data_IF_266442143953
#
_entry.id   IF_266442143953
#
_cell.length_a   1.000
_cell.length_b   1.000
_cell.length_c   1.000
_cell.angle_alpha   90.00
_cell.angle_beta   90.00
_cell.angle_gamma   90.00
#
_symmetry.space_group_name_H-M   'P 1'
#
loop_
_entity.id
_entity.type
_entity.pdbx_description
1 polymer ?
#
# COMPACT_ATOMS: atom_id res chain seq x y z
N UNK A 1 18.42 17.22 -36.53
CA UNK A 1 18.31 16.46 -35.67
C UNK A 1 19.35 16.34 -34.62
N UNK A 2 18.15 16.31 -33.48
CA UNK A 2 19.26 16.85 -32.34
C UNK A 2 19.02 15.06 -31.11
N UNK A 3 20.29 13.99 -31.56
CA UNK A 3 19.54 12.96 -30.50
C UNK A 3 19.75 13.74 -28.98
N UNK A 4 18.56 13.68 -28.32
CA UNK A 4 18.72 13.87 -26.67
C UNK A 4 18.99 12.56 -26.56
N UNK A 5 19.86 11.89 -25.65
CA UNK A 5 20.44 10.85 -24.84
C UNK A 5 19.51 11.08 -23.97
N UNK A 6 19.12 10.44 -23.22
CA UNK A 6 18.25 9.99 -22.15
C UNK A 6 19.28 9.43 -21.42
N UNK A 7 19.86 10.23 -20.35
CA UNK A 7 20.93 9.86 -19.66
C UNK A 7 20.15 9.29 -18.40
N UNK A 8 19.72 8.22 -18.37
CA UNK A 8 19.30 7.38 -17.01
C UNK A 8 19.85 7.49 -16.17
N UNK A 9 19.07 8.66 -15.50
CA UNK A 9 19.55 8.52 -13.80
C UNK A 9 19.71 7.66 -13.43
N UNK A 10 20.71 6.75 -12.96
CA UNK A 10 20.38 5.37 -12.05
C UNK A 10 20.48 5.49 -10.66
N UNK A 11 18.79 5.17 -10.67
CA UNK A 11 18.16 4.91 -8.81
C UNK A 11 18.98 4.27 -8.52
N UNK A 12 19.96 5.07 -7.04
CA UNK A 12 20.71 4.73 -6.07
C UNK A 12 19.94 3.70 -5.60
N UNK A 13 20.51 2.58 -5.42
CA UNK A 13 20.40 1.10 -5.09
C UNK A 13 19.86 1.52 -3.55
N UNK A 14 18.73 0.48 -2.83
CA UNK A 14 18.38 0.64 -1.94
C UNK A 14 19.07 0.17 -0.88
N UNK A 15 18.84 0.66 0.38
CA UNK A 15 20.03 0.50 1.58
C UNK A 15 20.10 -0.90 2.02
N UNK A 16 18.51 -1.60 1.58
CA UNK A 16 18.70 -3.20 1.93
C UNK A 16 19.93 -4.04 1.63
N UNK A 17 20.45 -3.70 0.08
CA UNK A 17 20.88 -4.25 -0.86
C UNK A 17 22.12 -4.11 -0.84
N UNK A 18 23.17 -4.94 -0.92
CA UNK A 18 24.67 -4.35 -0.93
C UNK A 18 25.12 -4.14 -2.26
N UNK A 19 26.20 -3.14 -2.48
CA UNK A 19 26.70 -2.57 -3.75
C UNK A 19 27.23 -3.73 -4.08
N UNK A 20 26.85 -3.94 -5.59
CA UNK A 20 27.44 -5.49 -6.64
C UNK A 20 29.19 -5.11 -6.40
N UNK A 21 29.34 -3.68 -6.53
CA UNK A 21 30.92 -3.33 -6.85
C UNK A 21 32.09 -3.26 -5.49
N UNK A 22 31.03 -3.45 -4.42
CA UNK A 22 32.01 -4.04 -2.96
C UNK A 22 32.66 -4.90 -2.67
N UNK A 23 33.58 -5.01 -2.59
CA UNK A 23 34.39 -6.74 -2.21
C UNK A 23 34.10 -6.90 -0.68
N UNK A 24 33.34 -6.79 -0.66
CA UNK A 24 32.55 -6.97 0.92
C UNK A 24 32.12 -8.79 0.78
N UNK A 25 33.09 -9.35 1.90
CA UNK A 25 32.53 -11.39 2.15
C UNK A 25 31.40 -11.01 2.11
N UNK A 26 30.44 -12.01 1.42
CA UNK A 26 29.13 -12.23 1.49
C UNK A 26 29.03 -13.65 2.32
N UNK A 27 28.19 -13.92 3.27
CA UNK A 27 27.51 -14.97 3.78
C UNK A 27 26.51 -15.43 3.32
N UNK A 28 26.66 -16.84 3.22
CA UNK A 28 25.37 -17.72 2.22
C UNK A 28 24.55 -17.53 3.10
N UNK A 29 23.06 -17.45 2.51
CA UNK A 29 21.96 -18.10 3.27
C UNK A 29 21.94 -19.66 2.90
N UNK A 30 21.37 -20.83 3.49
CA UNK A 30 20.96 -22.09 3.04
C UNK A 30 19.83 -22.21 3.62
N UNK A 31 18.86 -22.27 2.71
CA UNK A 31 17.58 -22.54 3.17
C UNK A 31 17.15 -24.33 3.41
N UNK A 32 16.39 -24.65 3.68
CA UNK A 32 16.19 -25.73 4.28
C UNK A 32 14.50 -26.31 4.19
N UNK A 33 14.13 -27.02 3.96
CA UNK A 33 12.88 -27.94 4.22
C UNK A 33 12.70 -29.28 5.05
N UNK A 34 12.36 -29.85 5.67
CA UNK A 34 12.27 -30.76 6.04
C UNK A 34 12.85 -31.77 5.27
N UNK A 35 12.21 -32.02 3.59
CA UNK A 35 12.95 -32.66 2.48
C UNK A 35 13.96 -32.56 2.04
N UNK A 36 14.40 -31.24 1.91
CA UNK A 36 15.92 -30.68 1.01
C UNK A 36 16.79 -31.13 2.58
N UNK A 37 16.24 -31.04 3.61
CA UNK A 37 17.55 -30.67 4.53
C UNK A 37 18.36 -31.80 5.16
N UNK A 38 18.19 -33.34 4.44
CA UNK A 38 19.09 -34.90 4.63
C UNK A 38 20.29 -34.51 3.38
N UNK A 39 19.95 -33.80 2.28
CA UNK A 39 20.80 -33.69 1.17
C UNK A 39 21.73 -32.34 1.51
N UNK A 40 20.95 -31.07 2.38
CA UNK A 40 22.13 -30.15 2.23
C UNK A 40 23.07 -30.44 4.01
N UNK A 41 22.52 -31.09 4.71
CA UNK A 41 23.13 -31.59 6.10
C UNK A 41 24.61 -32.18 5.38
N UNK A 42 24.34 -33.46 4.59
CA UNK A 42 25.16 -33.99 4.01
C UNK A 42 26.23 -33.23 3.24
N UNK A 43 25.60 -31.92 2.61
CA UNK A 43 26.74 -30.93 1.69
C UNK A 43 27.43 -30.13 2.84
N UNK A 44 27.47 -30.04 4.22
CA UNK A 44 27.71 -29.19 4.88
C UNK A 44 29.21 -29.99 5.41
N UNK A 45 29.20 -31.06 4.96
CA UNK A 45 30.72 -31.74 5.49
C UNK A 45 30.60 -31.61 7.16
N UNK A 46 31.81 -31.69 7.64
CA UNK A 46 31.79 -31.23 9.00
C UNK A 46 31.62 -30.36 9.75
N UNK A 47 30.87 -29.13 8.98
CA UNK A 47 30.07 -28.31 10.10
C UNK A 47 28.62 -28.76 10.21
N UNK A 48 28.12 -29.90 9.53
CA UNK A 48 27.06 -30.72 10.10
C UNK A 48 27.22 -31.15 11.17
N UNK A 49 27.79 -31.42 12.04
CA UNK A 49 28.06 -32.56 13.67
C UNK A 49 27.88 -30.85 14.20
N UNK A 50 28.02 -29.95 13.74
CA UNK A 50 28.06 -28.28 14.76
C UNK A 50 26.32 -27.86 15.09
N UNK A 51 25.67 -28.15 13.56
CA UNK A 51 24.28 -27.99 13.05
C UNK A 51 23.24 -29.35 14.10
N UNK A 52 24.03 -30.63 14.41
CA UNK A 52 23.49 -31.59 14.50
C UNK A 52 23.47 -31.33 17.02
N UNK A 53 24.67 -30.92 16.92
CA UNK A 53 24.86 -30.46 18.29
C UNK A 53 24.00 -29.00 19.03
N UNK A 54 24.19 -28.36 17.75
CA UNK A 54 23.21 -26.98 17.65
C UNK A 54 21.38 -27.43 18.09
N UNK A 55 20.97 -28.21 17.82
CA UNK A 55 19.77 -28.89 17.49
C UNK A 55 18.73 -28.72 16.39
N UNK A 56 19.36 -27.87 15.56
CA UNK A 56 18.97 -27.29 13.80
C UNK A 56 18.02 -28.48 13.84
N UNK A 57 16.95 -28.19 13.71
CA UNK A 57 15.93 -28.61 12.43
C UNK A 57 15.20 -27.82 11.55
N UNK A 58 14.78 -28.21 10.41
CA UNK A 58 14.30 -27.09 9.35
C UNK A 58 13.01 -26.73 9.17
N UNK A 59 12.41 -26.28 10.93
CA UNK A 59 11.53 -25.80 11.21
C UNK A 59 11.38 -23.81 10.52
N UNK A 60 9.70 -24.26 9.94
CA UNK A 60 9.69 -22.51 9.73
C UNK A 60 10.41 -21.39 10.38
N UNK A 61 10.99 -20.55 10.02
CA UNK A 61 11.91 -19.50 10.41
C UNK A 61 13.00 -19.91 11.73
N UNK A 62 12.91 -21.09 11.65
CA UNK A 62 14.50 -21.61 12.69
C UNK A 62 15.59 -21.11 11.67
N UNK A 63 16.63 -20.85 12.63
CA UNK A 63 18.03 -20.31 12.29
C UNK A 63 18.96 -20.90 12.95
N UNK A 64 20.30 -21.03 12.54
CA UNK A 64 21.33 -21.27 13.18
C UNK A 64 22.80 -20.38 12.48
N UNK A 65 23.24 -19.99 12.62
CA UNK A 65 24.52 -19.08 12.13
C UNK A 65 25.59 -20.13 12.58
N UNK A 66 26.50 -21.27 11.40
CA UNK A 66 27.39 -21.81 11.53
C UNK A 66 29.01 -21.08 11.64
N UNK A 67 29.49 -21.82 12.58
CA UNK A 67 30.79 -20.81 12.56
C UNK A 67 32.20 -21.16 11.23
N UNK A 68 33.06 -20.15 11.39
CA UNK A 68 34.04 -20.13 10.48
C UNK A 68 33.84 -18.98 9.25
N UNK A 69 34.63 -19.34 8.43
CA UNK A 69 34.85 -18.30 7.34
C UNK A 69 35.66 -16.74 8.00
N UNK A 70 35.41 -15.56 7.21
CA UNK A 70 36.96 -14.36 7.63
C UNK A 70 35.39 -13.67 8.26
N UNK A 71 34.31 -13.65 8.55
CA UNK A 71 33.63 -12.61 9.49
C UNK A 71 33.37 -13.69 10.53
N UNK A 72 34.03 -14.63 11.31
CA UNK A 72 33.32 -16.04 12.23
C UNK A 72 32.06 -17.05 11.63
N UNK A 73 31.40 -16.22 10.91
CA UNK A 73 30.27 -17.40 10.19
C UNK A 73 30.83 -17.57 8.74
N UNK A 74 30.50 -18.84 8.65
CA UNK A 74 30.83 -19.44 7.26
C UNK A 74 29.38 -19.89 6.47
N UNK A 75 28.00 -19.72 7.00
CA UNK A 75 27.09 -19.77 6.63
C UNK A 75 25.81 -19.27 7.69
N UNK A 76 24.61 -19.14 7.06
CA UNK A 76 23.33 -19.42 8.58
C UNK A 76 22.50 -20.47 7.37
N UNK A 77 22.47 -21.38 8.41
CA UNK A 77 20.76 -22.40 7.93
C UNK A 77 19.53 -21.56 8.27
N UNK A 78 18.77 -21.80 7.42
CA UNK A 78 17.54 -21.29 7.81
C UNK A 78 15.93 -22.06 7.24
N UNK A 79 15.12 -22.41 7.86
CA UNK A 79 14.25 -23.57 7.79
C UNK A 79 13.09 -22.53 7.01
N UNK A 80 12.70 -23.75 5.79
CA UNK A 80 11.43 -22.96 5.15
C UNK A 80 10.17 -23.95 5.69
N UNK A 81 8.79 -22.78 5.47
CA UNK A 81 7.46 -24.16 5.47
C UNK A 81 8.06 -24.59 4.23
N UNK A 82 7.05 -26.39 4.25
CA UNK A 82 6.60 -27.36 3.26
C UNK A 82 5.64 -26.18 2.17
N UNK A 83 5.35 -26.78 0.62
CA UNK A 83 4.27 -26.13 0.40
C UNK A 83 2.86 -26.67 0.73
N UNK A 84 1.88 -26.34 0.44
CA UNK A 84 1.57 -25.27 0.37
C UNK A 84 1.30 -24.01 1.06
N UNK A 85 1.66 -24.08 2.38
CA UNK A 85 2.36 -22.98 3.47
C UNK A 85 3.41 -22.40 3.04
N UNK A 86 3.84 -21.85 2.19
CA UNK A 86 5.29 -21.31 1.84
C UNK A 86 4.46 -20.10 1.32
N UNK A 87 4.98 -19.09 2.25
CA UNK A 87 5.01 -17.75 1.89
C UNK A 87 6.23 -17.33 1.42
N UNK A 88 6.46 -16.67 0.02
CA UNK A 88 7.99 -16.39 -0.31
C UNK A 88 8.28 -15.12 0.61
N UNK A 89 7.66 -14.65 1.03
CA UNK A 89 8.42 -13.74 2.24
C UNK A 89 8.89 -14.40 3.11
N UNK A 90 9.03 -15.37 3.55
CA UNK A 90 9.76 -16.04 4.92
C UNK A 90 11.34 -15.51 5.34
N UNK A 91 11.95 -15.40 3.95
CA UNK A 91 13.23 -14.69 4.29
C UNK A 91 13.32 -13.37 4.80
N UNK A 92 12.06 -12.53 4.97
CA UNK A 92 12.06 -11.94 5.62
C UNK A 92 11.87 -10.89 6.89
N UNK A 93 12.32 -12.35 7.76
CA UNK A 93 12.38 -12.23 8.82
C UNK A 93 13.92 -12.30 9.58
N UNK A 94 14.46 -12.46 8.18
CA UNK A 94 16.08 -12.69 8.67
C UNK A 94 17.19 -11.77 8.76
N UNK A 95 16.31 -10.30 9.06
CA UNK A 95 16.99 -8.93 8.94
C UNK A 95 16.15 -8.62 10.39
N UNK A 96 15.94 -9.34 10.81
CA UNK A 96 15.62 -8.88 12.36
C UNK A 96 16.32 -9.96 13.48
N UNK A 97 17.20 -10.86 12.92
CA UNK A 97 17.35 -12.04 14.26
C UNK A 97 19.11 -11.92 13.17
N UNK A 98 19.55 -11.43 12.26
CA UNK A 98 20.79 -11.84 11.87
C UNK A 98 21.71 -10.41 12.26
N UNK A 99 23.20 -10.73 12.60
CA UNK A 99 24.19 -9.93 12.76
C UNK A 99 24.24 -9.26 11.53
N UNK A 100 24.84 -8.03 12.01
CA UNK A 100 25.23 -7.15 10.58
C UNK A 100 26.05 -7.94 9.93
N UNK A 101 25.80 -7.43 8.63
CA UNK A 101 26.68 -8.13 7.25
C UNK A 101 26.20 -7.95 5.97
N UNK A 102 26.62 -8.48 5.18
CA UNK A 102 26.19 -8.68 3.96
C UNK A 102 26.03 -10.53 3.40
N UNK A 103 25.16 -10.66 3.10
CA UNK A 103 24.62 -11.87 2.82
C UNK A 103 23.93 -12.18 1.47
N UNK A 104 24.13 -13.43 1.08
CA UNK A 104 23.46 -14.07 -0.20
C UNK A 104 22.46 -15.41 -0.05
N UNK A 105 22.01 -15.62 -1.11
CA UNK A 105 21.33 -16.68 -1.15
C UNK A 105 22.45 -17.93 -1.92
N UNK A 106 22.34 -19.01 -0.64
CA UNK A 106 23.46 -19.55 -1.07
C UNK A 106 23.03 -20.77 -1.65
N UNK A 107 21.78 -21.89 -0.99
CA UNK A 107 20.48 -22.29 -2.29
C UNK A 107 19.81 -21.57 -2.49
N UNK A 108 19.04 -21.68 -3.21
CA UNK A 108 17.97 -20.79 -4.11
C UNK A 108 16.89 -21.17 -3.23
N UNK A 109 16.31 -19.91 -3.06
CA UNK A 109 14.64 -20.03 -2.53
C UNK A 109 13.67 -20.13 -3.50
N UNK A 110 12.55 -21.14 -3.09
CA UNK A 110 11.78 -21.37 -4.32
C UNK A 110 11.17 -19.92 -5.12
N UNK A 111 11.27 -18.94 -5.25
CA UNK A 111 11.19 -17.69 -5.81
C UNK A 111 11.78 -16.41 -5.23
N UNK A 112 13.08 -16.57 -5.99
CA UNK A 112 14.42 -15.33 -5.11
C UNK A 112 14.13 -14.29 -4.96
N UNK A 113 12.90 -13.85 -6.37
CA UNK A 113 12.73 -12.74 -6.72
C UNK A 113 11.76 -12.13 -5.15
N UNK A 114 10.43 -12.30 -4.91
CA UNK A 114 9.65 -12.75 -3.96
C UNK A 114 10.58 -12.63 -2.44
N UNK A 115 11.58 -13.41 -2.32
CA UNK A 115 12.58 -13.64 -1.05
C UNK A 115 13.72 -12.76 -1.05
N UNK A 116 13.79 -12.30 -2.04
CA UNK A 116 14.82 -10.44 -2.00
C UNK A 116 14.13 -9.71 -1.86
N UNK A 117 12.86 -9.18 -2.26
CA UNK A 117 11.85 -8.31 -1.67
C UNK A 117 11.57 -8.37 -0.60
N UNK A 118 11.03 -9.26 -0.02
CA UNK A 118 10.66 -9.86 1.48
C UNK A 118 11.47 -9.78 1.93
N UNK A 119 12.80 -10.10 1.94
CA UNK A 119 13.89 -9.90 2.76
C UNK A 119 14.30 -8.15 3.07
N UNK A 120 14.25 -7.43 1.63
CA UNK A 120 14.66 -5.76 1.96
C UNK A 120 13.19 -5.30 2.36
N UNK A 121 12.12 -5.49 2.57
CA UNK A 121 10.92 -4.99 2.94
C UNK A 121 11.02 -5.74 4.95
N UNK A 122 11.49 -6.63 5.17
CA UNK A 122 11.66 -7.24 6.64
C UNK A 122 12.65 -6.33 7.37
N UNK A 123 13.91 -5.56 6.45
CA UNK A 123 14.76 -4.81 6.77
C UNK A 123 14.01 -2.98 7.45
N UNK A 124 12.59 -2.68 6.54
CA UNK A 124 11.83 -1.45 7.56
C UNK A 124 12.11 -1.27 8.90
N UNK A 125 12.16 -0.22 8.92
CA UNK A 125 12.27 0.33 10.56
C UNK A 125 11.75 1.64 10.47
N UNK A 126 10.20 2.00 11.44
CA UNK A 126 10.11 3.59 11.55
C UNK A 126 10.83 3.86 12.96
N UNK A 127 12.02 4.63 12.84
CA UNK A 127 12.68 5.81 13.53
C UNK A 127 12.97 6.84 13.69
N UNK A 128 11.67 7.57 12.99
CA UNK A 128 11.88 9.16 13.51
C UNK A 128 11.92 9.01 14.68
N UNK A 129 10.83 8.68 15.47
CA UNK A 129 10.94 9.66 17.02
C UNK A 129 12.15 8.71 17.91
N UNK A 130 12.68 7.57 17.59
CA UNK A 130 13.63 6.81 18.22
C UNK A 130 14.40 6.06 17.65
N UNK A 131 15.72 6.73 17.78
CA UNK A 131 16.90 6.43 17.34
C UNK A 131 17.19 4.63 17.00
N UNK A 132 17.42 3.91 15.73
CA UNK A 132 17.85 2.75 15.98
C UNK A 132 19.22 2.64 15.30
N UNK A 133 20.17 2.16 16.76
CA UNK A 133 21.80 2.25 15.79
C UNK A 133 22.25 0.40 15.70
N UNK A 134 20.95 -0.12 15.19
CA UNK A 134 21.31 -1.09 14.89
C UNK A 134 22.15 -1.11 13.37
N UNK A 135 23.37 -1.61 13.27
CA UNK A 135 24.30 -1.53 12.19
C UNK A 135 23.29 -2.55 10.83
N UNK A 136 23.51 -2.43 9.50
CA UNK A 136 23.02 -2.79 8.51
C UNK A 136 22.98 -4.61 8.17
N UNK A 137 21.91 -4.88 8.45
CA UNK A 137 21.83 -6.22 7.24
C UNK A 137 21.68 -6.04 5.90
N UNK A 138 22.17 -6.58 4.79
CA UNK A 138 21.98 -6.46 3.70
C UNK A 138 22.22 -7.69 2.90
N UNK A 139 21.77 -7.64 1.80
CA UNK A 139 21.51 -8.91 0.65
C UNK A 139 22.13 -8.64 -0.61
N UNK A 140 23.10 -8.94 -1.04
CA UNK A 140 23.88 -9.07 -2.70
C UNK A 140 22.97 -9.98 -2.69
N UNK A 141 22.41 -8.60 -4.70
CA UNK A 141 21.52 -9.47 -5.18
C UNK A 141 22.01 -10.90 -6.02
N UNK A 142 21.17 -11.86 -6.08
CA UNK A 142 22.11 -12.91 -7.19
C UNK A 142 21.48 -11.95 -9.02
N UNK A 143 22.35 -12.34 -9.54
CA UNK A 143 22.89 -11.49 -10.84
C UNK A 143 21.67 -10.70 -11.64
N UNK A 144 20.99 -12.20 -11.81
CA UNK A 144 19.40 -12.50 -12.60
C UNK A 144 18.31 -11.74 -11.85
N UNK A 145 18.42 -10.89 -11.09
CA UNK A 145 17.71 -10.28 -10.64
C UNK A 145 17.53 -8.58 -10.84
N UNK A 146 16.06 -8.06 -11.37
CA UNK A 146 16.22 -6.51 -11.65
C UNK A 146 16.12 -5.56 -10.45
N UNK A 147 17.45 -5.47 -9.82
CA UNK A 147 17.90 -4.62 -8.71
C UNK A 147 17.00 -3.49 -8.81
N UNK A 148 17.04 -2.69 -9.80
CA UNK A 148 16.00 -0.90 -9.92
C UNK A 148 14.72 -1.70 -9.90
N UNK A 149 13.66 -2.44 -10.02
CA UNK A 149 12.25 -2.99 -9.53
C UNK A 149 12.54 -3.37 -8.31
N UNK A 150 13.31 -3.99 -7.63
CA UNK A 150 13.24 -3.90 -6.46
C UNK A 150 13.66 -3.10 -4.89
N UNK A 151 14.30 -2.17 -5.87
CA UNK A 151 14.73 -0.49 -5.09
C UNK A 151 13.87 0.07 -5.12
N UNK A 152 12.88 0.29 -6.24
CA UNK A 152 11.30 0.96 -6.15
C UNK A 152 10.84 0.67 -5.89
N UNK A 153 10.28 -0.62 -5.57
CA UNK A 153 8.93 -1.48 -5.22
C UNK A 153 9.45 -1.36 -3.38
N UNK A 154 10.73 -1.93 -2.83
CA UNK A 154 11.06 -1.57 -1.77
C UNK A 154 11.07 0.18 -0.99
N UNK A 155 11.38 1.13 -1.82
CA UNK A 155 11.66 2.67 -1.85
C UNK A 155 9.70 2.87 -1.32
N UNK A 156 8.80 2.50 -2.69
CA UNK A 156 7.55 2.55 -2.56
C UNK A 156 6.54 1.95 -1.30
N UNK A 157 7.04 1.33 -1.06
CA UNK A 157 6.60 0.21 0.28
C UNK A 157 6.74 0.83 1.20
N UNK A 158 8.32 1.55 1.94
CA UNK A 158 8.88 2.49 2.35
C UNK A 158 8.35 3.61 2.98
N UNK A 159 7.64 4.10 1.30
CA UNK A 159 7.48 5.74 1.74
C UNK A 159 6.27 5.57 2.37
N UNK A 160 4.91 4.36 2.00
CA UNK A 160 3.61 4.07 2.57
C UNK A 160 3.73 3.86 3.96
N UNK A 161 4.62 2.89 4.41
CA UNK A 161 4.89 2.64 5.57
C UNK A 161 4.97 3.94 6.61
N UNK A 162 6.09 4.78 6.12
CA UNK A 162 6.75 5.74 6.56
C UNK A 162 4.91 7.13 7.42
N UNK A 163 4.45 7.17 6.11
CA UNK A 163 3.18 7.90 6.16
C UNK A 163 2.16 7.73 7.12
N UNK A 164 2.25 6.12 7.24
CA UNK A 164 0.75 5.57 7.79
C UNK A 164 1.32 5.93 9.07
N UNK A 165 2.46 5.01 9.56
CA UNK A 165 3.26 4.96 10.79
C UNK A 165 2.73 6.43 11.85
N UNK A 166 3.04 7.50 10.53
CA UNK A 166 3.56 9.03 11.25
C UNK A 166 2.17 8.98 12.16
N UNK A 167 2.20 9.55 13.98
CA UNK A 167 1.22 10.50 14.47
C UNK A 167 0.37 11.13 13.90
N UNK A 168 -0.76 11.16 13.90
CA UNK A 168 -1.44 12.53 13.41
C UNK A 168 -1.62 14.12 13.87
N UNK A 169 -0.32 13.99 15.56
CA UNK A 169 0.09 15.70 15.52
C UNK A 169 1.13 16.09 14.52
N UNK A 170 1.55 15.07 13.78
CA UNK A 170 2.91 15.76 12.79
C UNK A 170 2.94 14.81 11.50
N UNK A 171 1.66 14.55 11.29
CA UNK A 171 0.66 14.29 10.08
C UNK A 171 -0.49 14.34 9.79
N UNK A 172 -0.87 15.51 9.31
CA UNK A 172 -2.35 16.34 8.88
C UNK A 172 -2.53 16.35 7.12
N UNK A 173 -2.79 17.01 7.01
CA UNK A 173 -3.89 17.41 5.93
C UNK A 173 -2.55 17.94 4.92
N UNK A 174 -1.83 19.22 5.86
CA UNK A 174 -0.91 19.84 5.04
C UNK A 174 0.36 18.88 4.86
N UNK A 175 0.98 17.83 6.22
CA UNK A 175 1.99 17.47 6.21
C UNK A 175 2.09 16.27 4.87
N UNK A 176 0.30 15.63 4.27
CA UNK A 176 0.25 14.65 3.92
C UNK A 176 0.77 15.37 2.37
N UNK A 177 0.10 16.78 1.49
CA UNK A 177 0.40 17.47 0.76
C UNK A 177 1.65 17.84 1.05
N UNK A 178 2.45 18.60 1.62
CA UNK A 178 4.21 18.13 1.37
C UNK A 178 4.78 16.82 0.98
N UNK A 179 4.09 16.02 1.65
CA UNK A 179 4.62 14.38 0.86
C UNK A 179 4.48 14.06 -0.26
N UNK A 180 3.63 14.50 -0.53
CA UNK A 180 2.80 14.66 -1.76
C UNK A 180 3.72 15.48 -3.28
N UNK A 181 3.64 16.49 -2.75
CA UNK A 181 4.81 17.37 -3.36
C UNK A 181 6.43 17.25 -3.42
N UNK A 182 6.66 16.32 -2.42
CA UNK A 182 8.11 15.79 -2.44
C UNK A 182 8.05 14.76 -3.36
N UNK A 183 6.78 13.90 -3.80
CA UNK A 183 6.96 12.79 -4.67
C UNK A 183 6.55 13.41 -6.16
N UNK A 184 5.75 14.59 -6.40
CA UNK A 184 6.00 15.43 -7.64
C UNK A 184 6.85 15.74 -7.97
N UNK A 185 8.05 16.50 -7.19
CA UNK A 185 9.51 17.19 -6.88
C UNK A 185 10.19 16.03 -7.39
N UNK A 186 10.44 14.92 -7.27
CA UNK A 186 11.38 13.93 -7.43
C UNK A 186 11.19 13.32 -9.13
N UNK A 187 10.06 13.62 -9.63
CA UNK A 187 9.91 12.90 -11.03
C UNK A 187 8.74 13.88 -11.26
N UNK A 188 9.27 14.97 -11.18
CA UNK A 188 9.02 16.44 -12.25
C UNK A 188 7.26 16.39 -12.75
N UNK A 189 6.67 15.88 -11.82
CA UNK A 189 5.20 15.78 -11.82
C UNK A 189 4.88 17.46 -11.75
N UNK A 190 3.36 17.81 -12.30
CA UNK A 190 3.17 19.10 -11.64
C UNK A 190 1.84 18.41 -10.77
N UNK A 191 1.60 19.39 -9.79
CA UNK A 191 0.83 18.92 -8.57
C UNK A 191 0.24 20.61 -8.47
N UNK A 192 -1.12 20.50 -8.00
CA UNK A 192 -1.95 21.59 -7.81
C UNK A 192 -2.47 21.38 -6.37
N UNK A 193 -3.06 21.70 -5.71
CA UNK A 193 -3.95 22.06 -4.19
C UNK A 193 -5.01 23.07 -4.37
N UNK A 194 -5.94 22.50 -3.78
CA UNK A 194 -7.45 23.24 -3.61
C UNK A 194 -7.15 23.49 -2.22
N UNK A 195 -7.65 24.30 -0.97
CA UNK A 195 -7.88 24.60 0.37
C UNK A 195 -8.64 24.91 0.69
N UNK A 196 -9.22 24.78 2.42
CA UNK A 196 -10.45 25.37 2.72
C UNK A 196 -11.18 25.51 2.28
N UNK A 197 -11.81 26.95 2.54
CA UNK A 197 -12.95 27.16 1.43
C UNK A 197 -12.98 26.98 0.14
N UNK A 198 -12.05 27.33 -0.45
CA UNK A 198 -12.06 27.10 -2.12
C UNK A 198 -12.26 26.01 -2.43
N UNK A 199 -12.58 25.05 -1.71
CA UNK A 199 -13.12 23.96 -2.16
C UNK A 199 -14.71 23.94 -2.30
N UNK A 200 -15.08 24.94 -1.49
CA UNK A 200 -16.79 25.28 -2.13
C UNK A 200 -16.86 26.25 -3.24
N UNK A 201 -15.76 26.94 -3.64
CA UNK A 201 -15.98 27.86 -4.81
C UNK A 201 -15.86 26.72 -6.08
N UNK A 202 -14.90 25.71 -6.35
CA UNK A 202 -14.15 24.74 -6.71
C UNK A 202 -15.51 23.66 -6.73
N UNK A 203 -16.37 23.41 -5.94
CA UNK A 203 -17.36 22.39 -6.31
C UNK A 203 -17.03 21.40 -5.85
N UNK A 204 -16.32 21.22 -4.49
CA UNK A 204 -15.88 20.08 -3.39
C UNK A 204 -16.39 20.12 -2.01
N UNK A 205 -17.77 19.72 -2.48
CA UNK A 205 -18.82 20.42 -0.79
C UNK A 205 -18.64 19.05 -0.23
N UNK A 206 -18.39 17.63 -0.17
CA UNK A 206 -18.42 16.57 0.51
C UNK A 206 -16.59 16.96 1.31
N UNK A 207 -15.94 17.10 0.43
CA UNK A 207 -14.07 17.32 1.06
C UNK A 207 -14.48 18.24 1.81
N UNK A 208 -15.10 19.73 1.00
CA UNK A 208 -15.49 20.37 2.49
C UNK A 208 -16.25 20.00 4.00
N UNK A 209 -17.50 19.95 3.76
CA UNK A 209 -18.12 19.06 4.74
C UNK A 209 -17.22 18.17 6.26
N UNK A 210 -16.60 17.35 5.55
CA UNK A 210 -16.53 16.26 6.52
C UNK A 210 -14.93 17.13 7.40
N UNK A 211 -14.31 17.64 6.27
CA UNK A 211 -12.77 18.21 7.17
C UNK A 211 -12.73 19.74 7.67
N UNK A 212 -14.02 20.44 7.45
CA UNK A 212 -14.31 21.92 7.68
C UNK A 212 -14.41 22.10 10.02
N UNK A 213 -14.56 20.51 10.28
CA UNK A 213 -14.58 20.50 11.70
C UNK A 213 -12.99 20.99 12.37
N UNK A 214 -12.09 20.08 11.71
CA UNK A 214 -10.70 20.42 12.14
C UNK A 214 -10.72 21.67 11.92
N UNK A 215 -9.38 22.13 13.26
CA UNK A 215 -8.48 23.67 12.92
C UNK A 215 -8.05 23.41 12.10
N UNK A 216 -7.40 22.16 11.12
CA UNK A 216 -6.41 22.10 10.01
C UNK A 216 -7.17 21.88 8.81
N UNK A 217 -7.11 22.96 7.54
CA UNK A 217 -8.23 23.25 6.61
C UNK A 217 -8.04 21.56 5.70
N UNK A 218 -9.33 21.24 5.51
CA UNK A 218 -9.13 20.19 4.19
C UNK A 218 -8.61 20.52 3.26
N UNK A 219 -8.41 19.77 2.57
CA UNK A 219 -7.61 19.83 0.64
C UNK A 219 -7.89 19.12 0.02
N UNK A 220 -8.07 19.32 -1.11
CA UNK A 220 -7.80 18.32 -3.10
C UNK A 220 -6.18 18.18 -3.16
N UNK A 221 -5.54 17.53 -3.11
CA UNK A 221 -4.23 17.35 -3.83
C UNK A 221 -4.50 17.02 -5.32
N UNK A 222 -3.78 17.39 -6.44
CA UNK A 222 -4.31 16.90 -7.70
C UNK A 222 -2.86 16.70 -8.25
N UNK A 223 -2.58 15.54 -8.63
CA UNK A 223 -1.11 15.30 -9.06
C UNK A 223 -1.10 15.17 -10.29
N UNK A 224 -0.12 15.85 -11.32
CA UNK A 224 -0.26 14.91 -13.20
C UNK A 224 1.20 15.09 -13.40
N UNK A 225 0.92 13.40 -14.11
CA UNK A 225 2.16 12.95 -14.83
C UNK A 225 2.15 12.61 -16.31
N UNK A 226 2.93 12.67 -16.94
CA UNK A 226 3.27 11.70 -18.16
C UNK A 226 2.46 13.12 -19.32
N UNK A 227 2.73 12.12 -20.43
CA UNK A 227 2.43 12.10 -21.86
C UNK A 227 0.72 12.99 -21.73
N UNK A 228 0.40 14.05 -21.97
CA UNK A 228 -0.85 14.05 -22.35
C UNK A 228 -2.12 13.23 -22.80
N UNK A 229 -1.41 12.84 -23.80
CA UNK A 229 -1.74 12.16 -25.11
C UNK A 229 -2.14 10.40 -24.69
N UNK A 230 -1.30 10.06 -24.16
CA UNK A 230 -1.23 8.56 -23.48
C UNK A 230 -2.68 7.99 -22.77
N UNK A 231 -2.53 6.98 -22.66
CA UNK A 231 -3.99 6.39 -21.93
C UNK A 231 -4.06 6.88 -20.60
N UNK A 232 -4.86 7.35 -20.15
CA UNK A 232 -5.58 8.69 -19.25
C UNK A 232 -5.72 7.30 -17.44
N UNK A 233 -5.18 7.49 -16.70
CA UNK A 233 -4.98 6.60 -15.53
C UNK A 233 -5.22 7.20 -14.55
N UNK A 234 -6.21 7.12 -13.72
CA UNK A 234 -6.80 7.78 -12.23
C UNK A 234 -6.85 7.11 -11.41
N UNK A 235 -5.85 7.85 -10.10
CA UNK A 235 -5.36 6.97 -8.56
C UNK A 235 -6.27 8.36 -7.65
N UNK A 236 -6.97 6.93 -7.07
CA UNK A 236 -7.92 8.42 -5.64
C UNK A 236 -7.31 7.40 -4.87
N UNK A 237 -6.94 8.63 -3.73
CA UNK A 237 -6.62 7.53 -2.30
C UNK A 237 -7.26 8.81 -1.16
N UNK A 238 -8.08 8.10 -0.36
CA UNK A 238 -8.61 8.35 1.06
C UNK A 238 -7.51 8.64 1.24
N UNK A 239 -7.71 10.37 1.87
CA UNK A 239 -6.71 10.83 2.98
C UNK A 239 -7.28 11.64 4.00
N UNK A 240 -7.71 10.50 4.88
CA UNK A 240 -8.12 11.04 6.21
C UNK A 240 -7.18 10.81 7.63
N UNK A 241 -6.53 11.58 7.51
CA UNK A 241 -5.24 11.79 8.34
C UNK A 241 -5.66 11.48 9.95
N UNK A 242 -6.29 11.94 10.65
CA UNK A 242 -7.50 11.12 11.64
C UNK A 242 -8.68 11.11 11.69
N UNK A 243 -9.39 10.02 12.08
CA UNK A 243 -10.49 9.69 12.05
C UNK A 243 -11.45 9.44 13.37
N UNK A 244 -12.09 10.38 13.94
CA UNK A 244 -12.82 10.17 15.45
C UNK A 244 -14.41 10.19 15.36
N UNK A 245 -14.72 9.56 13.80
CA UNK A 245 -15.98 9.25 13.62
C UNK A 245 -16.77 10.49 13.30
N UNK A 246 -16.41 11.31 13.72
CA UNK A 246 -17.15 12.71 13.89
C UNK A 246 -18.22 12.49 15.28
N UNK A 247 -19.33 13.34 15.19
CA UNK A 247 -20.40 13.22 15.68
C UNK A 247 -20.81 12.02 16.27
N UNK A 248 -20.62 11.04 15.18
CA UNK A 248 -20.93 9.55 15.72
C UNK A 248 -19.35 9.01 16.26
N UNK A 249 -18.59 9.45 17.45
CA UNK A 249 -17.74 8.92 17.76
C UNK A 249 -17.45 7.94 18.18
N UNK A 250 -16.19 7.45 17.41
CA UNK A 250 -16.00 5.58 17.84
C UNK A 250 -15.11 5.33 19.31
N UNK A 251 -15.72 4.22 19.42
CA UNK A 251 -14.96 3.97 20.88
C UNK A 251 -13.82 3.66 20.70
N UNK A 252 -12.87 4.05 22.21
CA UNK A 252 -11.35 3.61 22.29
C UNK A 252 -10.75 3.19 21.25
N UNK A 253 -11.38 1.65 21.24
CA UNK A 253 -10.91 0.77 20.61
C UNK A 253 -10.51 0.78 19.27
N UNK A 254 -11.93 1.14 18.63
CA UNK A 254 -11.71 1.76 17.39
C UNK A 254 -11.20 2.82 16.82
N UNK A 255 -10.43 4.01 17.60
CA UNK A 255 -10.39 5.24 17.32
C UNK A 255 -8.61 4.83 17.86
N UNK A 256 -8.29 4.13 17.85
CA UNK A 256 -6.51 3.91 18.52
C UNK A 256 -5.82 4.12 17.74
N UNK A 257 -6.15 3.27 16.38
CA UNK A 257 -5.01 3.45 15.21
C UNK A 257 -5.63 4.14 14.16
N UNK A 258 -6.56 5.05 14.34
CA UNK A 258 -7.04 6.03 13.27
C UNK A 258 -6.42 7.33 12.56
N UNK A 259 -4.98 7.00 12.79
CA UNK A 259 -3.87 7.98 12.01
C UNK A 259 -3.79 6.95 10.92
N UNK A 260 -3.90 5.71 10.58
CA UNK A 260 -3.82 4.95 9.57
C UNK A 260 -4.93 5.32 8.41
N UNK A 261 -5.91 5.93 8.62
CA UNK A 261 -7.08 5.96 8.21
C UNK A 261 -7.15 6.75 6.48
N UNK A 262 -5.55 7.28 6.63
CA UNK A 262 -5.03 8.18 5.12
C UNK A 262 -4.52 6.72 4.33
N UNK A 263 -4.18 5.41 4.56
CA UNK A 263 -3.39 4.62 4.21
C UNK A 263 -4.25 4.15 2.52
N UNK A 264 -4.68 4.88 2.23
CA UNK A 264 -5.40 4.53 0.80
C UNK A 264 -4.49 6.21 -0.21
N UNK A 265 -4.69 7.28 0.69
CA UNK A 265 -3.65 8.08 0.22
C UNK A 265 -2.44 7.48 0.13
N UNK A 266 -1.68 6.79 0.97
CA UNK A 266 -0.57 6.59 1.03
C UNK A 266 0.13 5.15 0.18
N UNK A 267 -0.74 4.01 -0.03
CA UNK A 267 -0.70 3.38 -1.52
C UNK A 267 -0.86 3.64 -2.43
N UNK A 268 -1.69 4.94 -2.74
CA UNK A 268 -1.84 5.43 -3.94
C UNK A 268 -0.66 6.43 -4.03
N UNK A 269 0.23 7.06 -3.50
CA UNK A 269 1.51 7.75 -3.49
C UNK A 269 2.14 6.38 -3.89
N UNK A 270 2.49 5.25 -3.26
CA UNK A 270 3.36 4.50 -3.24
C UNK A 270 3.51 3.84 -4.83
N UNK A 271 1.94 3.49 -5.23
CA UNK A 271 2.13 2.83 -6.65
C UNK A 271 1.98 4.17 -7.35
N UNK A 272 2.07 5.85 -7.41
CA UNK A 272 2.56 6.34 -8.75
C UNK A 272 3.53 6.82 -8.52
N UNK A 273 4.82 7.02 -7.23
CA UNK A 273 6.20 6.56 -7.59
C UNK A 273 6.84 5.46 -8.40
N UNK A 274 5.93 4.08 -8.07
CA UNK A 274 6.44 3.15 -8.64
C UNK A 274 5.85 3.43 -10.48
N UNK A 275 4.90 3.31 -10.74
CA UNK A 275 4.62 4.02 -12.20
C UNK A 275 5.38 4.79 -12.64
N UNK A 276 5.88 6.24 -12.32
CA UNK A 276 6.47 7.54 -12.43
C UNK A 276 8.07 6.98 -12.68
N UNK A 277 8.72 6.44 -11.62
CA UNK A 277 9.91 5.89 -11.98
C UNK A 277 10.00 4.80 -12.90
N UNK A 278 8.94 3.83 -13.18
CA UNK A 278 9.44 2.89 -14.27
C UNK A 278 8.98 3.63 -15.72
N UNK A 279 8.64 4.98 -15.65
CA UNK A 279 8.11 5.57 -16.94
C UNK A 279 6.81 5.26 -17.54
N UNK A 280 6.31 4.28 -17.02
CA UNK A 280 5.06 3.81 -17.53
C UNK A 280 4.42 4.84 -18.82
N UNK A 281 3.95 3.69 -19.78
CA UNK A 281 3.44 5.08 -21.07
C UNK A 281 1.94 4.75 -21.20
N UNK A 282 2.15 5.97 -20.09
CA UNK A 282 0.34 6.82 -19.51
C UNK A 282 0.41 8.16 -19.19
N UNK A 283 -0.64 8.58 -18.85
CA UNK A 283 -0.90 9.93 -18.28
C UNK A 283 -1.48 9.89 -16.91
N UNK A 284 -0.39 9.74 -16.18
CA UNK A 284 -1.46 9.65 -14.52
C UNK A 284 -1.80 10.43 -14.03
N UNK A 285 -2.88 10.51 -13.09
CA UNK A 285 -3.86 11.66 -12.52
C UNK A 285 -3.52 11.02 -10.69
N UNK A 286 -3.31 11.65 -10.19
CA UNK A 286 -3.77 11.28 -8.33
C UNK A 286 -3.92 12.45 -8.06
N UNK A 287 -5.39 11.59 -7.21
CA UNK A 287 -6.17 12.43 -6.36
C UNK A 287 -6.63 11.88 -4.81
N UNK A 288 -6.14 13.08 -3.96
CA UNK A 288 -6.13 12.61 -2.48
C UNK A 288 -6.82 14.03 -2.16
N UNK A 289 -8.30 13.85 -1.43
CA UNK A 289 -9.12 14.46 -0.09
C UNK A 289 -8.33 14.39 0.98
N UNK A 290 -7.00 15.38 1.05
CA UNK A 290 -6.92 14.76 2.86
C UNK A 290 -7.34 15.60 3.53
N UNK A 291 -8.32 15.47 4.86
CA UNK A 291 -9.22 15.70 5.37
C UNK A 291 -8.64 15.28 6.88
N UNK A 292 -9.52 15.69 8.07
CA UNK A 292 -9.68 15.25 9.25
C UNK A 292 -11.12 15.35 10.06
N UNK A 293 -11.17 14.05 10.21
CA UNK A 293 -12.50 14.01 10.42
C UNK A 293 -12.60 14.01 12.37
N UNK A 294 -12.85 15.69 12.83
CA UNK A 294 -12.82 15.58 14.19
C UNK A 294 -14.50 16.00 14.84
N UNK A 295 -14.35 16.46 15.94
CA UNK A 295 -15.52 17.00 16.68
C UNK A 295 -15.47 18.18 17.22
N UNK A 296 -15.84 18.95 16.99
CA UNK A 296 -16.18 20.60 16.62
C UNK A 296 -18.02 21.11 16.18
N UNK A 297 -17.84 22.71 17.05
CA UNK A 297 -19.40 23.18 16.94
C UNK A 297 -19.97 23.21 15.44
N UNK A 298 -18.77 22.85 14.16
CA UNK A 298 -18.86 23.27 13.01
C UNK A 298 -18.99 22.19 12.25
N UNK A 299 -18.96 20.82 13.06
CA UNK A 299 -19.07 19.81 11.99
C UNK A 299 -20.35 19.41 11.55
N UNK A 300 -20.27 18.07 10.63
CA UNK A 300 -21.15 17.87 9.87
C UNK A 300 -22.32 16.52 10.57
N UNK A 301 -23.43 16.81 10.73
CA UNK A 301 -24.10 16.03 11.51
C UNK A 301 -25.00 14.68 10.79
N UNK A 302 -25.73 13.60 11.66
CA UNK A 302 -26.58 12.79 11.29
C UNK A 302 -28.07 13.40 10.93
N UNK A 303 -28.32 13.17 9.65
CA UNK A 303 -29.84 13.97 8.70
C UNK A 303 -29.17 15.13 8.28
N UNK A 304 -28.06 15.97 8.44
CA UNK A 304 -27.24 16.47 6.90
C UNK A 304 -27.68 16.02 5.59
N UNK A 305 -27.96 17.30 4.96
CA UNK A 305 -28.45 16.94 3.64
C UNK A 305 -27.35 17.71 2.95
N UNK A 306 -26.21 16.88 1.87
CA UNK A 306 -25.22 18.02 1.31
C UNK A 306 -24.89 17.58 -0.39
N UNK A 307 -24.81 18.34 -1.12
CA UNK A 307 -24.80 17.87 -2.56
C UNK A 307 -23.54 17.70 -2.85
N UNK A 308 -23.28 16.48 -3.20
CA UNK A 308 -22.03 16.14 -4.29
C UNK A 308 -21.38 17.38 -5.21
N UNK A 309 -19.91 17.19 -5.71
CA UNK A 309 -20.14 17.28 -7.42
C UNK A 309 -20.40 17.07 -8.08
N UNK A 310 -20.80 15.86 -8.09
CA UNK A 310 -21.42 15.28 -9.48
C UNK A 310 -23.10 15.71 -9.17
N UNK A 311 -23.29 16.85 -8.19
CA UNK A 311 -24.59 17.25 -8.06
C UNK A 311 -25.56 16.55 -7.77
N UNK A 312 -25.17 14.96 -6.95
CA UNK A 312 -26.60 14.12 -6.23
C UNK A 312 -26.52 14.75 -5.16
N UNK A 313 -27.56 15.09 -4.52
CA UNK A 313 -27.82 15.16 -3.07
C UNK A 313 -27.53 13.79 -2.28
N UNK A 314 -26.79 14.24 -0.42
CA UNK A 314 -26.55 12.76 0.37
C UNK A 314 -26.98 13.45 1.16
N UNK A 315 -27.81 12.16 1.75
CA UNK A 315 -28.02 12.35 3.42
C UNK A 315 -27.04 11.40 3.93
N UNK A 316 -26.79 12.37 5.31
CA UNK A 316 -25.52 11.55 6.47
C UNK A 316 -26.43 11.04 7.26
N UNK A 317 -26.17 9.83 6.75
CA UNK A 317 -26.68 8.71 7.73
C UNK A 317 -25.74 8.65 9.45
N UNK A 318 -24.57 8.56 8.91
CA UNK A 318 -23.54 8.19 10.07
C UNK A 318 -22.19 9.24 10.06
N UNK A 319 -21.96 9.90 10.60
CA UNK A 319 -20.38 10.37 10.41
C UNK A 319 -19.66 10.01 10.18
N UNK A 320 -19.48 8.67 10.71
CA UNK A 320 -18.18 7.80 10.79
C UNK A 320 -18.15 7.17 9.19
N UNK A 321 -18.82 7.28 8.44
CA UNK A 321 -18.78 7.37 7.12
C UNK A 321 -18.42 8.41 6.13
N UNK A 322 -17.42 8.96 6.35
CA UNK A 322 -16.52 10.27 5.66
C UNK A 322 -15.60 9.79 4.79
N UNK A 323 -14.91 8.79 4.54
CA UNK A 323 -14.46 8.04 3.76
C UNK A 323 -14.78 8.04 1.92
N UNK A 324 -16.36 7.66 2.52
CA UNK A 324 -16.61 7.67 1.00
C UNK A 324 -17.34 8.56 -0.01
N UNK A 325 -17.39 9.89 1.59
CA UNK A 325 -18.14 11.30 1.49
C UNK A 325 -16.61 12.05 0.43
N UNK A 326 -15.45 11.61 0.98
CA UNK A 326 -14.66 12.38 0.79
C UNK A 326 -14.27 11.95 -0.75
N UNK A 327 -14.05 10.53 -1.12
CA UNK A 327 -14.15 9.85 -2.28
C UNK A 327 -15.21 10.11 -3.13
N UNK A 328 -16.87 10.22 -2.89
CA UNK A 328 -17.40 10.66 -4.03
C UNK A 328 -16.80 12.15 -4.44
N UNK A 329 -16.33 13.06 -4.17
CA UNK A 329 -16.25 14.57 -4.91
C UNK A 329 -14.63 14.80 -5.87
N UNK A 330 -13.88 13.34 -5.20
CA UNK A 330 -12.95 13.44 -6.01
C UNK A 330 -12.64 11.94 -7.16
N UNK A 331 -13.90 11.10 -6.77
CA UNK A 331 -13.99 10.01 -7.99
C UNK A 331 -14.90 11.06 -9.20
N UNK A 332 -15.90 11.52 -8.95
CA UNK A 332 -16.45 12.84 -9.65
C UNK A 332 -15.71 13.56 -10.56
N UNK A 333 -14.64 14.19 -10.14
CA UNK A 333 -13.31 15.24 -10.93
C UNK A 333 -13.18 13.93 -11.48
N UNK A 334 -12.10 12.53 -11.02
CA UNK A 334 -11.50 11.73 -11.77
C UNK A 334 -12.47 11.40 -13.23
N UNK A 335 -13.71 11.18 -13.15
CA UNK A 335 -14.62 10.78 -13.99
C UNK A 335 -14.79 11.64 -15.25
N UNK A 336 -14.53 12.95 -15.12
CA UNK A 336 -14.74 14.37 -15.88
C UNK A 336 -13.69 14.30 -17.31
N UNK A 337 -12.55 13.66 -16.52
CA UNK A 337 -11.89 13.32 -18.03
C UNK A 337 -12.03 12.16 -18.36
N UNK A 338 -13.18 11.53 -18.21
CA UNK A 338 -13.16 10.12 -19.22
C UNK A 338 -12.08 9.22 -19.14
N UNK A 339 -11.48 9.17 -18.05
CA UNK A 339 -10.07 7.89 -18.22
C UNK A 339 -10.10 6.45 -18.41
N UNK A 340 -9.45 6.09 -19.16
CA UNK A 340 -9.17 4.68 -19.01
C UNK A 340 -9.73 3.44 -18.01
N UNK A 341 -8.93 4.11 -16.94
CA UNK A 341 -9.06 3.72 -15.78
C UNK A 341 -8.79 4.08 -14.43
N UNK A 342 -9.99 4.12 -13.67
CA UNK A 342 -9.79 4.41 -12.58
C UNK A 342 -9.45 3.40 -11.48
N UNK A 343 -8.85 3.71 -10.32
CA UNK A 343 -8.56 3.06 -9.00
C UNK A 343 -8.48 3.71 -8.39
N UNK A 344 -9.39 3.41 -7.04
CA UNK A 344 -9.69 4.03 -5.71
C UNK A 344 -9.46 3.22 -4.69
N UNK A 345 -8.19 3.79 -3.61
CA UNK A 345 -7.96 2.85 -2.47
C UNK A 345 -8.20 3.93 -0.99
N UNK A 346 -9.29 2.91 -0.71
CA UNK A 346 -9.41 3.32 0.78
C UNK A 346 -9.21 2.37 1.84
N UNK A 347 -8.90 3.26 3.69
CA UNK A 347 -9.34 2.28 4.34
C UNK A 347 -10.51 2.60 4.70
N UNK A 348 -11.93 1.64 4.14
CA UNK A 348 -12.96 2.51 4.02
C UNK A 348 -13.83 1.91 5.40
N UNK A 349 -13.67 0.28 4.75
CA UNK A 349 -15.02 -0.51 6.30
C UNK A 349 -14.32 -1.42 6.99
N UNK A 350 -14.50 -0.77 8.33
CA UNK A 350 -14.82 -2.48 9.29
C UNK A 350 -14.94 -3.28 8.96
N UNK A 351 -16.16 -3.70 7.83
CA UNK A 351 -16.83 -4.54 7.32
C UNK A 351 -15.67 -5.57 6.12
N UNK A 352 -15.12 -4.77 5.65
CA UNK A 352 -13.92 -5.57 5.13
C UNK A 352 -13.18 -6.54 5.84
N UNK A 353 -12.78 -5.76 6.96
CA UNK A 353 -11.89 -6.51 7.55
C UNK A 353 -12.29 -7.63 8.49
N UNK A 354 -14.03 -7.34 9.24
CA UNK A 354 -14.39 -8.61 9.63
C UNK A 354 -14.31 -9.66 8.56
N UNK A 355 -14.98 -9.33 7.87
CA UNK A 355 -14.90 -10.14 6.33
C UNK A 355 -13.44 -11.43 5.57
N UNK A 356 -12.34 -10.59 5.55
CA UNK A 356 -11.56 -11.27 5.04
C UNK A 356 -10.26 -10.94 5.50
N UNK A 357 -10.22 -10.30 7.34
CA UNK A 357 -9.29 -10.43 7.94
C UNK A 357 -8.28 -8.93 7.33
N UNK A 358 -7.03 -8.58 7.85
CA UNK A 358 -6.27 -7.46 8.16
C UNK A 358 -5.51 -7.40 6.89
N UNK A 359 -5.21 -8.75 6.39
CA UNK A 359 -3.91 -9.34 5.39
C UNK A 359 -4.78 -9.43 3.83
N UNK A 360 -5.67 -9.49 3.98
CA UNK A 360 -6.31 -9.70 2.33
C UNK A 360 -7.66 -8.62 1.89
N UNK A 361 -6.87 -7.88 1.93
CA UNK A 361 -8.16 -6.71 0.88
C UNK A 361 -8.91 -6.85 -0.40
N UNK A 362 -10.16 -7.00 -0.08
CA UNK A 362 -11.18 -7.06 -0.71
C UNK A 362 -11.02 -5.76 -2.03
N UNK A 363 -11.27 -6.30 -3.43
CA UNK A 363 -11.46 -5.07 -3.82
C UNK A 363 -13.03 -5.65 -5.20
N UNK A 364 -13.55 -4.49 -6.03
CA UNK A 364 -14.44 -4.47 -6.54
C UNK A 364 -14.38 -3.50 -8.11
N UNK A 365 -14.64 -4.79 -8.98
CA UNK A 365 -14.85 -4.12 -10.55
C UNK A 365 -15.89 -4.84 -11.43
N UNK A 366 -16.44 -4.69 -12.19
CA UNK A 366 -17.46 -5.23 -12.82
C UNK A 366 -16.83 -5.22 -14.64
N UNK A 367 -15.84 -5.25 -14.53
CA UNK A 367 -14.99 -5.76 -15.76
C UNK A 367 -13.95 -6.77 -15.06
N UNK A 368 -14.53 -8.36 -15.70
CA UNK A 368 -14.35 -9.71 -15.54
C UNK A 368 -12.66 -9.67 -16.42
N UNK A 369 -12.71 -9.43 -17.18
CA UNK A 369 -11.15 -9.44 -17.43
C UNK A 369 -9.87 -8.86 -16.90
N UNK A 370 -10.09 -7.79 -16.41
CA UNK A 370 -9.39 -6.52 -15.09
C UNK A 370 -9.44 -7.65 -13.98
N UNK A 371 -10.79 -8.00 -13.73
CA UNK A 371 -10.59 -8.96 -11.90
C UNK A 371 -9.73 -10.26 -12.19
N UNK A 372 -9.99 -10.87 -13.43
CA UNK A 372 -9.10 -12.36 -13.33
C UNK A 372 -7.52 -11.64 -12.97
N UNK A 373 -7.34 -10.47 -14.25
CA UNK A 373 -5.52 -10.07 -13.84
C UNK A 373 -5.05 -9.60 -12.89
N UNK A 374 -5.75 -8.88 -12.02
CA UNK A 374 -5.70 -8.52 -10.60
C UNK A 374 -5.52 -9.58 -9.92
N UNK A 375 -6.55 -10.68 -9.96
CA UNK A 375 -6.32 -11.65 -8.87
C UNK A 375 -4.97 -12.61 -9.36
N UNK A 376 -4.46 -12.65 -10.58
CA UNK A 376 -3.39 -13.03 -11.01
C UNK A 376 -2.21 -12.68 -10.57
N UNK A 377 -2.45 -11.05 -10.59
CA UNK A 377 -1.28 -10.48 -9.97
C UNK A 377 -0.73 -9.92 -8.42
N UNK A 378 -2.24 -10.14 -7.94
CA UNK A 378 -1.98 -10.31 -6.76
C UNK A 378 -1.43 -11.54 -5.67
N UNK A 379 -1.76 -12.61 -6.63
CA UNK A 379 -0.98 -14.00 -6.45
C UNK A 379 0.46 -14.02 -6.56
N UNK A 380 0.94 -13.55 -8.11
CA UNK A 380 2.26 -13.37 -8.31
C UNK A 380 3.39 -12.30 -7.73
N UNK A 381 2.95 -11.31 -6.78
CA UNK A 381 3.28 -10.32 -6.04
C UNK A 381 3.17 -10.37 -4.77
N UNK A 382 2.90 -11.92 -4.07
CA UNK A 382 2.31 -11.95 -3.36
C UNK A 382 2.23 -10.37 -1.77
N UNK A 383 0.77 -10.02 -2.74
CA UNK A 383 -0.07 -8.71 -2.24
C UNK A 383 -1.58 -9.09 -2.00
N UNK A 384 -2.21 -10.18 -1.23
CA UNK A 384 -2.91 -10.28 -1.53
C UNK A 384 -4.45 -9.49 -1.51
N UNK A 385 -5.24 -9.97 -2.89
CA UNK A 385 -6.56 -9.24 -2.91
C UNK A 385 -7.47 -10.51 -2.86
N UNK A 386 -9.05 -9.88 -2.38
CA UNK A 386 -9.76 -11.14 -2.88
C UNK A 386 -10.78 -10.39 -3.74
N UNK A 387 -11.64 -10.67 -4.81
CA UNK A 387 -12.55 -9.82 -5.20
C UNK A 387 -14.09 -10.26 -4.62
N UNK A 388 -14.87 -9.49 -3.91
CA UNK A 388 -16.05 -9.25 -3.78
C UNK A 388 -17.03 -8.81 -4.69
N UNK A 389 -18.10 -9.15 -4.86
CA UNK A 389 -19.39 -8.64 -6.04
C UNK A 389 -20.06 -7.40 -5.80
N UNK A 390 -20.28 -6.68 -6.62
CA UNK A 390 -20.90 -5.16 -6.38
C UNK A 390 -22.69 -5.74 -6.78
N UNK A 391 -23.00 -6.59 -5.76
CA UNK A 391 -24.24 -6.93 -5.78
C UNK A 391 -25.21 -5.75 -5.78
N UNK A 392 -25.68 -5.27 -7.49
CA UNK A 392 -26.82 -4.51 -7.44
C UNK A 392 -28.59 -4.66 -6.74
N UNK A 393 -28.39 -5.60 -6.21
CA UNK A 393 -30.07 -6.07 -4.90
C UNK A 393 -29.57 -4.95 -3.46
N UNK A 394 -28.16 -4.75 -3.33
CA UNK A 394 -28.21 -3.88 -2.20
C UNK A 394 -28.63 -2.45 -2.19
N UNK A 395 -28.41 -2.01 -3.84
CA UNK A 395 -28.69 -0.79 -4.16
C UNK A 395 -29.39 0.10 -3.73
N UNK A 396 -30.73 -0.31 -3.62
CA UNK A 396 -31.49 -0.38 -3.37
C UNK A 396 -31.68 0.35 -1.50
N UNK A 397 -30.73 -0.22 -0.82
CA UNK A 397 -30.62 0.22 1.09
C UNK A 397 -30.27 1.70 0.94
N UNK A 398 -29.20 2.21 -0.21
CA UNK A 398 -28.56 3.08 -0.17
C UNK A 398 -29.66 4.61 -0.48
N UNK A 399 -31.06 4.35 -0.91
CA UNK A 399 -31.90 5.46 -1.15
C UNK A 399 -32.23 6.22 0.48
N UNK A 400 -32.51 7.45 0.12
CA UNK A 400 -33.20 8.38 0.53
C UNK A 400 -34.42 8.70 1.09
N UNK A 401 -35.53 9.20 1.44
CA UNK A 401 -36.34 9.77 1.87
C UNK A 401 -36.61 10.83 1.58
N UNK A 402 -35.29 11.83 1.30
CA UNK A 402 -35.21 13.68 1.32
C UNK A 402 -34.07 13.71 0.30
N UNK A 403 -33.33 13.18 -0.13
CA UNK A 403 -31.97 12.94 -0.31
C UNK A 403 -32.02 11.25 -1.96
N UNK A 404 -31.22 12.11 -3.17
CA UNK A 404 -30.35 10.65 -3.73
C UNK A 404 -29.87 9.86 -2.91
N UNK A 405 -29.33 9.77 -2.59
CA UNK A 405 -28.43 8.75 -1.48
C UNK A 405 -28.56 8.77 0.07
N UNK A 406 -28.29 8.11 0.88
CA UNK A 406 -27.65 7.76 1.80
C UNK A 406 -26.06 7.51 1.50
N UNK A 407 -25.33 8.26 2.95
CA UNK A 407 -23.95 7.10 2.55
C UNK A 407 -23.66 6.19 3.53
N UNK A 408 -24.70 5.68 4.16
CA UNK A 408 -24.88 4.14 4.98
C UNK A 408 -26.43 3.56 4.52
N UNK A 409 -26.34 2.29 4.43
CA UNK A 409 -26.82 1.42 3.95
C UNK A 409 -28.00 0.93 5.04
N UNK A 410 -29.27 1.31 5.12
CA UNK A 410 -30.51 1.04 6.10
C UNK A 410 -30.26 -0.06 6.56
N UNK A 411 -29.85 -1.29 6.14
CA UNK A 411 -29.60 -2.39 7.04
C UNK A 411 -28.10 -2.74 7.73
N UNK A 412 -27.88 -2.92 8.65
CA UNK A 412 -26.10 -3.20 9.13
C UNK A 412 -25.47 -4.37 8.62
N UNK A 413 -25.92 -4.71 7.40
CA UNK A 413 -25.29 -6.03 6.46
C UNK A 413 -24.58 -5.29 5.44
N UNK A 414 -23.69 -6.36 4.62
CA UNK A 414 -23.02 -5.95 3.60
C UNK A 414 -21.98 -4.62 3.50
N UNK A 415 -21.46 -4.21 4.39
CA UNK A 415 -20.85 -2.69 4.73
C UNK A 415 -20.02 -2.23 3.53
N UNK A 416 -19.41 -3.27 3.56
CA UNK A 416 -17.65 -3.46 2.75
C UNK A 416 -18.92 -3.08 1.00
N UNK A 417 -19.70 -4.30 0.78
CA UNK A 417 -20.73 -4.03 -0.69
C UNK A 417 -21.28 -2.40 -1.07
N UNK A 418 -22.12 -2.30 0.10
CA UNK A 418 -22.86 -1.03 0.53
C UNK A 418 -22.01 0.45 0.04
N UNK A 419 -20.87 0.12 0.48
CA UNK A 419 -19.42 1.35 0.43
C UNK A 419 -19.56 1.51 -0.86
N UNK A 420 -19.28 0.49 -1.73
CA UNK A 420 -18.24 0.29 -3.14
C UNK A 420 -19.86 0.59 -4.31
N UNK A 421 -21.00 0.32 -4.08
CA UNK A 421 -22.38 0.44 -4.14
C UNK A 421 -21.96 2.09 -4.37
N UNK A 422 -22.11 2.56 -3.52
CA UNK A 422 -22.10 4.09 -3.10
C UNK A 422 -20.99 4.73 -3.78
N UNK A 423 -19.88 4.05 -3.80
CA UNK A 423 -18.89 5.38 -4.78
C UNK A 423 -19.07 4.77 -6.02
N UNK A 424 -19.51 4.00 -6.61
CA UNK A 424 -19.80 3.48 -7.83
C UNK A 424 -21.07 3.99 -8.62
N UNK A 425 -21.88 5.12 -7.62
CA UNK A 425 -22.90 6.23 -8.05
C UNK A 425 -21.73 7.24 -8.82
N UNK A 426 -20.97 7.48 -8.32
CA UNK A 426 -20.16 8.51 -8.56
C UNK A 426 -18.68 8.69 -10.33
N UNK A 427 -18.68 7.32 -10.34
CA UNK A 427 -18.03 6.55 -11.72
C UNK A 427 -18.70 6.18 -12.88
N UNK A 428 -18.78 6.71 -13.85
CA UNK A 428 -20.36 6.50 -15.09
C UNK A 428 -19.56 6.64 -16.37
N UNK A 429 -18.30 7.38 -16.54
CA UNK A 429 -17.83 7.57 -17.67
C UNK A 429 -16.15 7.12 -18.22
N UNK A 430 -15.57 6.55 -16.71
CA UNK A 430 -14.38 6.12 -16.92
C UNK A 430 -14.84 4.49 -17.67
N UNK A 431 -13.79 4.07 -18.50
CA UNK A 431 -14.50 2.75 -19.08
C UNK A 431 -14.02 1.75 -18.46
N UNK A 432 -12.80 1.90 -17.46
CA UNK A 432 -12.93 0.63 -15.95
C UNK A 432 -12.86 1.71 -14.77
N UNK A 433 -13.51 0.85 -13.49
CA UNK A 433 -12.85 1.51 -12.15
C UNK A 433 -12.84 -0.01 -11.40
N UNK A 434 -11.64 0.15 -10.16
CA UNK A 434 -11.37 -0.92 -9.28
C UNK A 434 -11.50 0.16 -8.34
N UNK A 435 -12.32 -0.46 -7.08
CA UNK A 435 -11.97 0.10 -5.48
C UNK A 435 -11.49 -1.37 -4.93
N UNK A 436 -10.33 -0.71 -4.02
CA UNK A 436 -9.80 -1.67 -3.00
C UNK A 436 -10.05 -1.14 -1.90
N UNK A 437 -10.62 -1.62 -0.57
CA UNK A 437 -10.70 -1.29 0.53
C UNK A 437 -10.00 -2.38 1.34
N UNK A 438 -9.00 -1.15 1.74
CA UNK A 438 -7.63 -1.52 2.32
C UNK A 438 -7.99 -1.35 4.08
N UNK A 439 -7.35 -2.40 4.72
CA UNK A 439 -7.14 -2.19 5.69
C UNK A 439 -5.32 -1.36 6.77
N UNK A 440 -4.53 -1.44 5.77
CA UNK A 440 -3.46 -0.70 5.52
C UNK A 440 -2.67 -0.96 7.07
N UNK A 441 -2.73 -1.91 7.87
CA UNK A 441 -2.01 -2.25 8.83
C UNK A 441 -2.10 -3.31 9.20
N UNK A 442 -0.70 -3.96 9.69
CA UNK A 442 -0.15 -5.00 10.12
C UNK A 442 -0.24 -4.66 11.84
N UNK A 443 -1.26 -5.82 12.19
CA UNK A 443 -1.43 -6.12 13.46
C UNK A 443 -0.03 -6.85 14.43
N UNK A 444 0.25 -7.73 13.98
CA UNK A 444 1.48 -8.03 14.64
C UNK A 444 2.68 -8.42 13.18
N UNK A 445 3.90 -8.29 13.90
CA UNK A 445 5.15 -8.50 12.65
C UNK A 445 4.65 -10.08 12.03
N UNK A 446 4.81 -9.86 10.45
CA UNK A 446 5.24 -11.26 9.84
C UNK A 446 6.34 -11.24 8.92
N UNK A 447 6.83 -12.09 8.22
CA UNK A 447 7.98 -12.06 7.40
C UNK A 447 7.82 -10.79 6.26
N UNK A 448 8.72 -10.25 5.92
CA UNK A 448 8.69 -8.78 5.08
C UNK A 448 7.58 -7.57 5.55
N UNK A 449 7.03 -8.18 6.56
CA UNK A 449 5.72 -7.05 7.14
C UNK A 449 5.59 -6.83 8.83
N UNK A 450 6.76 -6.10 8.72
CA UNK A 450 6.54 -5.39 10.32
C UNK A 450 5.25 -4.91 11.13
N UNK A 451 5.26 -4.88 11.96
CA UNK A 451 4.05 -4.44 12.73
C UNK A 451 4.04 -3.01 12.21
N UNK A 452 2.78 -2.36 12.56
CA UNK A 452 2.53 -1.20 12.21
C UNK A 452 1.92 -1.15 10.82
N UNK A 453 2.23 0.54 9.64
CA UNK A 453 1.46 0.73 8.69
C UNK A 453 1.69 -0.44 7.47
N UNK A 454 1.06 -0.61 6.27
CA UNK A 454 1.39 -1.57 5.76
C UNK A 454 0.72 -1.25 4.20
N UNK A 455 1.70 -1.43 3.11
CA UNK A 455 0.95 -0.46 2.24
C UNK A 455 0.83 -2.32 1.35
N UNK A 456 -0.70 -1.95 0.92
CA UNK A 456 -1.48 -3.16 0.74
C UNK A 456 -1.91 -3.00 -1.00
N UNK A 457 -2.35 -3.78 -1.86
CA UNK A 457 -2.53 -3.61 -3.16
C UNK A 457 -2.00 -2.76 -4.58
N UNK A 458 -0.80 -2.15 -4.30
CA UNK A 458 0.13 -1.21 -4.53
C UNK A 458 1.15 -2.08 -6.04
N UNK A 459 1.81 -3.22 -5.22
CA UNK A 459 2.45 -3.89 -6.16
C UNK A 459 1.85 -4.60 -6.63
N UNK A 460 0.39 -5.86 -6.92
CA UNK A 460 -0.58 -6.37 -7.91
C UNK A 460 -0.76 -5.26 -8.71
N UNK A 461 -1.74 -4.04 -8.22
CA UNK A 461 -2.07 -2.83 -9.47
C UNK A 461 -0.43 -2.32 -10.36
N UNK A 462 0.60 -2.13 -9.44
CA UNK A 462 1.52 -1.66 -10.26
C UNK A 462 2.07 -2.84 -11.25
N UNK A 463 2.05 -4.17 -11.11
CA UNK A 463 2.19 -5.12 -12.05
C UNK A 463 1.08 -5.37 -12.70
N UNK A 464 -0.13 -5.20 -12.83
CA UNK A 464 -1.14 -4.82 -13.54
C UNK A 464 -0.70 -3.91 -14.65
N UNK A 465 -0.71 -2.50 -14.09
CA UNK A 465 -0.19 -1.15 -14.93
C UNK A 465 0.67 -1.29 -16.00
N UNK A 466 2.08 -2.15 -15.33
CA UNK A 466 2.98 -2.70 -15.82
C UNK A 466 2.58 -3.58 -17.45
N UNK A 467 2.18 -4.22 -16.77
CA UNK A 467 1.46 -5.13 -18.22
C UNK A 467 0.77 -4.67 -19.12
N UNK A 468 -0.19 -3.27 -18.64
CA UNK A 468 -1.23 -2.95 -19.38
C UNK A 468 -0.27 -1.72 -20.44
N UNK A 469 0.69 -1.26 -19.90
CA UNK A 469 1.09 0.28 -20.02
C UNK A 469 2.76 0.30 -19.74
N UNK A 470 3.30 -0.59 -20.45
CA UNK A 470 4.86 -1.02 -20.06
C UNK A 470 5.62 -0.67 -21.41
N UNK A 471 6.70 -0.54 -21.26
CA UNK A 471 7.58 0.25 -22.96
C UNK A 471 7.03 -0.80 -23.98
#
# INVERSE_FOLDING_TARGET
MVQHGLIQRAVPMHAAFADPTASTPSIPILFATEESWPALRQSLGEVSAFADAAGFEPKPGQHLLLPGGPTGISAVLFGLPRPPEHDPFWPGRLPSVLPPGVYRFGSGPPNPRLAALGFALGTYRFSRYRRNDRKRVQLALPAELDADDLTRMVDAVGLARDLINMPANDLGPAELEEAARALARRHDAQISVIVGDDLLEQNFPLIHAVGRASVRPPRLIDICWGDPKAPKVTLVGKGVTFDTGGLDLKPESGMLIMKKDMGGAACVLALAHMVMDRRLNLRLRVLIPAVENAVSGSAFRPLDVYRSRKGLTVEIGNTDAEGRLVLADALALADEEVPELVVDLATLTGAARVALGPDVAPFYTADEPLAADLTRFAASENDPLWRLPLWQGYASTLESPIADLRNVASAGFAGSITAALFLQRFVAQAARWIHVDLYAWTPSAKPGRPEGGECQAARALYALLQTRYGP
#
